data_IF_923061436695
#
_entry.id   IF_923061436695
#
_cell.length_a   1.000
_cell.length_b   1.000
_cell.length_c   1.000
_cell.angle_alpha   90.00
_cell.angle_beta   90.00
_cell.angle_gamma   90.00
#
_symmetry.space_group_name_H-M   'P 1'
#
loop_
_entity.id
_entity.type
_entity.pdbx_description
1 polymer ?
#
# COMPACT_ATOMS: atom_id res chain seq x y z
N UNK A 1 -23.19 -12.31 21.91
CA UNK A 1 -23.46 -11.20 20.83
C UNK A 1 -21.84 -10.64 20.88
N UNK A 2 -21.69 -10.13 20.11
CA UNK A 2 -20.52 -8.93 20.29
C UNK A 2 -20.64 -7.66 20.98
N UNK A 3 -19.35 -7.65 22.11
CA UNK A 3 -19.46 -6.77 23.04
C UNK A 3 -18.62 -5.57 21.52
N UNK A 4 -18.89 -3.96 22.51
CA UNK A 4 -18.48 -2.68 21.84
C UNK A 4 -16.98 -2.99 21.59
N UNK A 5 -16.50 -3.29 22.85
CA UNK A 5 -14.83 -3.60 23.18
C UNK A 5 -14.43 -4.54 21.95
N UNK A 6 -14.92 -5.22 21.46
CA UNK A 6 -14.40 -6.41 20.09
C UNK A 6 -14.75 -5.30 19.14
N UNK A 7 -15.71 -5.11 18.92
CA UNK A 7 -15.90 -4.04 17.88
C UNK A 7 -14.80 -3.28 17.66
N UNK A 8 -14.76 -1.82 18.44
CA UNK A 8 -13.39 -1.56 18.58
C UNK A 8 -12.01 -1.97 18.05
N UNK A 9 -11.68 -2.95 19.09
CA UNK A 9 -10.61 -3.76 18.48
C UNK A 9 -10.08 -3.92 16.92
N UNK A 10 -11.55 -4.33 16.33
CA UNK A 10 -11.61 -4.93 15.06
C UNK A 10 -11.12 -3.91 14.13
N UNK A 11 -11.97 -2.88 14.80
CA UNK A 11 -12.24 -1.06 13.82
C UNK A 11 -10.85 -0.73 13.97
N UNK A 12 -10.24 -0.68 15.32
CA UNK A 12 -8.57 -0.44 15.24
C UNK A 12 -7.40 -1.01 14.70
N UNK A 13 -7.52 -2.04 14.23
CA UNK A 13 -7.00 -3.11 13.56
C UNK A 13 -6.79 -2.20 12.37
N UNK A 14 -7.88 -2.40 11.55
CA UNK A 14 -7.96 -1.78 10.20
C UNK A 14 -7.35 -0.61 10.39
N UNK A 15 -7.53 0.03 10.79
CA UNK A 15 -7.69 1.85 11.21
C UNK A 15 -5.78 1.88 11.25
N UNK A 16 -5.23 1.02 12.17
CA UNK A 16 -4.13 1.48 12.47
C UNK A 16 -3.17 0.89 11.56
N UNK A 17 -3.25 0.56 10.25
CA UNK A 17 -3.04 0.27 9.25
C UNK A 17 -2.32 1.77 8.13
N UNK A 18 -2.95 2.75 8.76
CA UNK A 18 -2.64 4.40 8.29
C UNK A 18 -1.52 4.65 9.35
N UNK A 19 -0.97 3.74 10.40
CA UNK A 19 0.47 4.35 11.18
C UNK A 19 1.75 4.48 10.09
N UNK A 20 1.47 3.61 8.99
CA UNK A 20 2.65 4.01 7.85
C UNK A 20 2.70 5.38 7.66
N UNK A 21 2.18 6.37 7.86
CA UNK A 21 2.26 7.16 7.40
C UNK A 21 3.18 8.10 8.60
N UNK A 22 3.26 7.86 9.36
CA UNK A 22 4.12 8.18 10.67
C UNK A 22 5.54 7.13 10.82
N UNK A 23 5.18 6.07 11.15
CA UNK A 23 6.10 4.94 11.11
C UNK A 23 6.52 4.22 10.14
N UNK A 24 7.97 3.82 9.73
CA UNK A 24 8.14 3.00 8.49
C UNK A 24 7.69 1.77 8.90
N UNK A 25 6.99 0.74 7.75
CA UNK A 25 6.21 -0.58 8.36
C UNK A 25 5.43 -0.34 9.24
N UNK A 26 4.46 0.64 9.60
CA UNK A 26 3.51 0.92 10.78
C UNK A 26 2.95 -0.15 10.13
N UNK A 27 1.79 0.02 8.77
CA UNK A 27 0.85 -0.96 8.35
C UNK A 27 0.69 -2.05 8.65
N UNK A 28 1.78 -2.98 8.97
CA UNK A 28 1.96 -3.97 9.59
C UNK A 28 2.23 -3.91 10.99
N UNK A 29 3.12 -3.09 11.58
CA UNK A 29 3.13 -3.26 13.45
C UNK A 29 1.70 -2.46 13.76
N UNK A 30 0.95 -2.26 13.49
CA UNK A 30 -0.37 -1.63 14.11
C UNK A 30 -1.06 -2.78 14.36
N UNK A 31 -1.94 -3.02 12.73
CA UNK A 31 -2.67 -4.38 12.96
C UNK A 31 -2.12 -5.95 13.70
N UNK A 32 -0.83 -6.07 13.42
CA UNK A 32 -0.34 -7.00 14.33
C UNK A 32 -0.03 -7.06 15.78
N UNK A 33 0.22 -5.99 16.32
CA UNK A 33 0.38 -6.19 18.30
C UNK A 33 -1.07 -5.48 18.42
N UNK A 34 -1.85 -5.13 17.51
CA UNK A 34 -3.98 -5.08 18.51
C UNK A 34 -4.08 -6.53 18.49
N UNK A 35 -3.88 -7.16 16.71
CA UNK A 35 -4.66 -8.45 16.74
C UNK A 35 -3.36 -9.57 17.80
N UNK A 36 -2.49 -9.59 17.74
CA UNK A 36 -1.63 -10.35 18.68
C UNK A 36 -2.27 -10.65 19.87
N UNK A 37 -2.51 -9.32 20.44
CA UNK A 37 -2.91 -8.92 21.98
C UNK A 37 -4.44 -9.35 22.13
N UNK A 38 -4.85 -9.47 21.06
CA UNK A 38 -6.50 -10.05 21.12
C UNK A 38 -7.14 -10.95 20.47
N UNK A 39 -6.78 -11.78 20.10
CA UNK A 39 -6.58 -12.96 19.17
C UNK A 39 -7.71 -14.20 19.73
N UNK A 40 -6.90 -14.33 20.66
CA UNK A 40 -7.35 -15.82 21.45
C UNK A 40 -8.84 -15.23 22.24
N UNK A 41 -8.73 -14.14 22.67
CA UNK A 41 -10.01 -13.56 22.90
C UNK A 41 -11.46 -13.29 22.10
N UNK A 42 -11.72 -13.27 21.33
CA UNK A 42 -12.39 -13.47 20.43
C UNK A 42 -12.11 -13.40 18.88
N UNK A 43 -13.32 -14.58 18.54
CA UNK A 43 -13.19 -14.91 17.05
C UNK A 43 -13.13 -13.92 15.85
N UNK A 44 -14.23 -13.10 16.22
CA UNK A 44 -14.21 -11.62 15.64
C UNK A 44 -12.97 -10.59 15.24
N UNK A 45 -12.44 -10.86 16.37
CA UNK A 45 -10.93 -10.10 16.49
C UNK A 45 -9.76 -10.71 15.61
N UNK A 46 -9.78 -11.81 15.77
CA UNK A 46 -9.14 -12.59 15.10
C UNK A 46 -9.12 -12.87 13.33
N UNK A 47 -10.70 -12.52 13.18
CA UNK A 47 -10.68 -12.91 11.77
C UNK A 47 -10.64 -11.44 10.64
N UNK A 48 -10.70 -10.63 11.66
CA UNK A 48 -10.43 -8.99 11.18
C UNK A 48 -8.78 -8.85 10.99
N UNK A 49 -8.31 -8.96 12.43
CA UNK A 49 -6.90 -9.43 12.27
C UNK A 49 -6.23 -10.60 11.05
N UNK A 50 -6.13 -11.52 11.04
CA UNK A 50 -5.86 -11.80 9.93
C UNK A 50 -6.22 -11.32 8.32
N UNK A 51 -7.62 -11.05 8.25
CA UNK A 51 -7.92 -10.17 6.97
C UNK A 51 -7.17 -8.96 7.11
N UNK A 52 -6.91 -7.74 7.93
CA UNK A 52 -5.79 -6.75 8.05
C UNK A 52 -4.86 -7.21 7.64
N UNK A 53 -3.88 -8.15 8.42
CA UNK A 53 -2.59 -8.48 7.65
C UNK A 53 -2.58 -9.18 6.53
N UNK A 54 -3.38 -9.84 6.21
CA UNK A 54 -3.60 -10.76 4.37
C UNK A 54 -3.52 -9.30 3.50
N UNK A 55 -4.52 -8.99 3.35
CA UNK A 55 -4.57 -7.65 2.59
C UNK A 55 -3.17 -6.94 2.29
N UNK A 56 -2.47 -6.53 3.75
CA UNK A 56 -1.44 -5.96 4.00
C UNK A 56 -0.23 -6.67 3.21
N UNK A 57 -0.23 -7.34 3.33
CA UNK A 57 0.47 -8.35 2.36
C UNK A 57 0.90 -8.68 1.28
N UNK A 58 -0.62 -8.76 1.02
CA UNK A 58 -1.25 -8.75 -0.94
C UNK A 58 -0.54 -7.36 -1.30
N UNK A 59 -1.00 -6.41 -0.31
CA UNK A 59 -0.43 -4.76 -1.24
C UNK A 59 1.39 -5.12 -1.11
N UNK A 60 1.67 -5.50 0.05
CA UNK A 60 3.46 -5.04 -0.39
C UNK A 60 3.23 -5.92 -1.52
N UNK A 61 2.82 -7.19 -1.74
CA UNK A 61 3.56 -8.06 -2.80
C UNK A 61 3.16 -7.28 -3.92
N UNK A 62 2.07 -6.80 -4.36
CA UNK A 62 1.71 -6.06 -5.39
C UNK A 62 2.63 -4.57 -5.81
N UNK A 63 2.98 -4.21 -4.63
CA UNK A 63 3.71 -2.74 -4.39
C UNK A 63 5.35 -3.23 -4.81
N UNK A 64 5.99 -4.68 -4.57
CA UNK A 64 6.92 -5.02 -4.91
C UNK A 64 7.03 -5.20 -6.23
N UNK A 65 6.04 -5.76 -7.23
CA UNK A 65 5.88 -6.72 -8.32
C UNK A 65 6.43 -5.07 -9.30
N UNK A 66 4.88 -4.04 -8.90
CA UNK A 66 4.80 -2.84 -10.04
C UNK A 66 6.42 -2.21 -9.87
N UNK A 67 7.37 -2.34 -8.45
CA UNK A 67 8.46 -1.57 -8.57
C UNK A 67 9.52 -2.33 -8.98
N UNK A 68 9.04 -3.64 -9.27
CA UNK A 68 10.55 -4.76 -9.91
C UNK A 68 10.54 -4.40 -11.25
N UNK A 69 9.23 -3.85 -11.79
CA UNK A 69 8.71 -4.08 -13.25
C UNK A 69 9.72 -2.35 -13.23
N UNK A 70 8.95 -1.67 -12.40
CA UNK A 70 9.56 -0.01 -12.82
C UNK A 70 10.99 0.54 -12.61
N UNK A 71 11.74 0.20 -11.53
CA UNK A 71 13.40 0.41 -11.17
C UNK A 71 13.90 0.18 -12.21
N UNK A 72 13.93 -1.03 -12.78
CA UNK A 72 14.98 -1.33 -14.02
C UNK A 72 14.69 -0.13 -14.75
N UNK A 73 13.93 0.11 -15.48
CA UNK A 73 13.46 0.95 -16.54
C UNK A 73 14.13 2.56 -16.67
N UNK A 74 14.10 2.66 -15.20
CA UNK A 74 13.92 4.02 -14.60
C UNK A 74 15.41 4.16 -14.12
N UNK A 75 16.31 2.85 -13.90
CA UNK A 75 17.75 2.74 -13.46
C UNK A 75 18.42 3.49 -14.71
N UNK A 76 18.16 2.37 -16.09
CA UNK A 76 18.74 2.23 -17.14
C UNK A 76 18.54 3.80 -17.98
N UNK A 77 17.88 4.60 -18.18
CA UNK A 77 17.59 6.00 -18.45
C UNK A 77 17.82 6.64 -17.63
N UNK A 78 18.15 7.01 -16.21
CA UNK A 78 19.40 7.49 -15.69
C UNK A 78 20.84 7.23 -15.90
N UNK A 79 21.65 5.65 -16.28
CA UNK A 79 22.63 5.91 -16.44
C UNK A 79 23.15 6.25 -17.95
N UNK A 80 21.99 6.17 -19.22
CA UNK A 80 21.95 6.42 -20.36
C UNK A 80 22.05 8.00 -20.37
N UNK A 81 21.91 8.44 -19.09
CA UNK A 81 21.76 9.95 -18.98
C UNK A 81 22.72 10.77 -18.43
N UNK A 82 23.47 9.92 -17.79
CA UNK A 82 24.76 10.31 -16.98
C UNK A 82 26.11 10.76 -17.53
N UNK A 83 25.68 10.12 -19.13
CA UNK A 83 26.82 10.68 -19.73
C UNK A 83 26.70 12.42 -20.63
N UNK A 84 25.50 12.91 -19.97
CA UNK A 84 25.30 14.26 -20.18
C UNK A 84 25.15 14.98 -19.34
N UNK A 85 26.26 15.22 -18.73
CA UNK A 85 26.55 16.29 -17.49
C UNK A 85 27.90 16.65 -18.02
N UNK A 86 27.98 17.18 -18.92
CA UNK A 86 28.75 18.25 -19.40
C UNK A 86 28.45 20.16 -19.13
N UNK A 87 28.86 20.40 -17.78
CA UNK A 87 28.41 21.20 -16.84
C UNK A 87 29.10 23.36 -17.34
N UNK A 88 27.95 23.60 -18.63
CA UNK A 88 28.05 24.42 -18.51
C UNK A 88 27.36 25.15 -18.41
N UNK A 89 27.10 25.93 -17.65
CA UNK A 89 26.41 27.28 -16.79
C UNK A 89 25.01 27.64 -17.95
N UNK A 90 23.78 27.84 -16.41
CA UNK A 90 22.97 28.64 -16.58
C UNK A 90 22.51 29.64 -17.32
N UNK A 91 22.78 29.48 -18.73
CA UNK A 91 22.64 30.33 -19.25
C UNK A 91 21.79 29.69 -20.60
N UNK A 92 20.57 30.20 -20.51
CA UNK A 92 19.30 29.50 -21.26
C UNK A 92 18.63 28.39 -21.49
N UNK A 93 17.55 28.10 -20.18
CA UNK A 93 16.77 26.95 -20.01
C UNK A 93 15.57 27.25 -20.82
N UNK A 94 15.99 26.72 -22.50
CA UNK A 94 14.53 26.03 -22.96
C UNK A 94 14.22 24.77 -23.17
N UNK A 95 13.11 24.46 -22.19
CA UNK A 95 12.63 22.90 -22.19
C UNK A 95 12.32 22.46 -23.44
N UNK A 96 12.88 21.78 -24.25
CA UNK A 96 12.34 21.61 -25.28
C UNK A 96 12.01 20.05 -25.24
N UNK A 97 11.02 20.01 -24.92
CA UNK A 97 9.48 18.57 -24.74
C UNK A 97 9.57 17.98 -25.88
N UNK A 98 11.02 17.12 -26.18
CA UNK A 98 11.27 16.13 -27.49
C UNK A 98 9.77 14.82 -27.64
N UNK A 99 9.71 14.55 -28.46
CA UNK A 99 8.70 12.27 -28.45
C UNK A 99 9.52 12.24 -26.66
N UNK A 100 8.48 12.02 -25.79
CA UNK A 100 8.68 10.84 -25.02
C UNK A 100 8.90 9.68 -25.50
N UNK A 101 10.11 8.90 -24.70
CA UNK A 101 10.35 7.80 -24.79
C UNK A 101 9.08 6.45 -24.51
N UNK A 102 9.54 5.22 -24.97
CA UNK A 102 8.12 4.44 -24.82
C UNK A 102 8.24 3.76 -23.04
N UNK A 103 9.75 3.78 -23.02
CA UNK A 103 9.96 3.85 -21.48
C UNK A 103 9.61 4.76 -20.63
N UNK A 104 8.95 5.87 -20.90
CA UNK A 104 8.56 7.11 -20.09
C UNK A 104 7.14 6.87 -20.18
N UNK A 105 6.32 6.67 -20.73
CA UNK A 105 5.05 6.02 -21.24
C UNK A 105 4.97 4.61 -20.65
N UNK A 106 5.50 4.00 -20.31
CA UNK A 106 4.96 2.96 -19.50
C UNK A 106 5.82 2.85 -17.83
N UNK A 107 6.45 3.45 -17.71
CA UNK A 107 6.54 4.10 -16.32
C UNK A 107 5.24 5.13 -15.55
N UNK A 108 5.07 6.30 -16.06
CA UNK A 108 3.89 6.85 -16.46
C UNK A 108 3.03 5.97 -15.76
N UNK A 109 2.45 5.10 -17.11
CA UNK A 109 1.33 4.15 -16.98
C UNK A 109 1.59 3.16 -15.45
N UNK A 110 2.38 2.56 -15.53
CA UNK A 110 2.38 2.08 -14.32
C UNK A 110 2.41 2.49 -12.80
N UNK A 111 3.19 3.92 -12.78
CA UNK A 111 2.96 5.01 -11.78
C UNK A 111 1.52 5.34 -11.31
N UNK A 112 0.54 5.61 -12.16
CA UNK A 112 -0.68 5.89 -12.45
C UNK A 112 -1.38 4.57 -11.78
N UNK A 113 -0.83 3.55 -12.31
CA UNK A 113 -1.84 2.68 -11.80
C UNK A 113 -1.37 2.16 -10.40
N UNK A 114 -0.18 2.25 -9.92
CA UNK A 114 0.15 2.67 -8.38
C UNK A 114 -0.88 3.10 -7.50
N UNK A 115 -0.93 4.56 -8.06
CA UNK A 115 -1.79 5.73 -7.48
C UNK A 115 -3.44 5.44 -7.31
N UNK A 116 -3.66 4.83 -8.57
CA UNK A 116 -5.20 4.28 -8.70
C UNK A 116 -5.25 3.51 -7.29
N UNK A 117 -3.92 1.98 -7.22
CA UNK A 117 -3.92 0.77 -6.22
C UNK A 117 -4.24 1.31 -4.68
N UNK A 118 -3.38 2.52 -4.47
CA UNK A 118 -3.10 3.12 -3.64
C UNK A 118 -4.36 3.89 -3.31
N UNK A 119 -5.43 4.59 -4.20
CA UNK A 119 -6.50 5.23 -3.27
C UNK A 119 -7.22 4.24 -3.16
N UNK A 120 -7.38 2.79 -3.89
CA UNK A 120 -8.65 1.29 -3.50
C UNK A 120 -8.17 1.13 -2.24
N UNK A 121 -7.01 1.01 -2.18
CA UNK A 121 -6.61 0.15 -0.37
C UNK A 121 -7.02 1.16 0.64
N UNK A 122 -6.80 2.59 0.24
CA UNK A 122 -7.10 3.36 1.65
C UNK A 122 -8.98 2.80 1.56
N UNK A 123 -9.41 3.38 0.62
CA UNK A 123 -11.23 3.07 0.39
C UNK A 123 -12.04 1.44 1.23
N UNK A 124 -10.98 0.54 0.91
CA UNK A 124 -11.26 -1.15 1.24
C UNK A 124 -10.77 -0.72 3.01
N UNK A 125 -9.51 0.05 3.20
CA UNK A 125 -9.48 0.23 5.02
C UNK A 125 -10.54 0.77 5.44
N UNK A 126 -11.05 1.96 4.64
CA UNK A 126 -12.36 2.61 5.71
C UNK A 126 -13.68 1.86 5.40
N UNK A 127 -13.84 0.89 4.44
CA UNK A 127 -14.55 0.01 4.34
C UNK A 127 -14.81 -1.23 5.23
N UNK A 128 -14.20 -1.76 5.48
CA UNK A 128 -13.27 -2.60 6.56
C UNK A 128 -13.45 -2.32 8.15
N UNK A 129 -13.47 -1.18 8.35
CA UNK A 129 -13.27 -0.35 9.37
C UNK A 129 -14.84 -0.03 9.76
N UNK A 130 -15.48 0.43 8.86
CA UNK A 130 -17.15 0.55 9.18
C UNK A 130 -17.60 -0.62 9.66
N UNK A 131 -17.47 -1.79 8.64
CA UNK A 131 -17.56 -2.97 8.77
C UNK A 131 -17.46 -3.66 10.04
N UNK A 132 -16.35 -3.70 10.40
CA UNK A 132 -16.03 -3.93 11.92
C UNK A 132 -17.14 -3.39 12.91
N UNK A 133 -17.01 -2.26 12.79
CA UNK A 133 -17.82 -1.18 13.70
C UNK A 133 -18.92 -1.32 13.74
N UNK A 134 -19.76 -2.35 12.62
CA UNK A 134 -20.93 -2.59 12.56
C UNK A 134 -21.48 -3.74 13.43
N UNK A 135 -20.31 -4.29 13.15
CA UNK A 135 -19.69 -5.94 13.82
C UNK A 135 -20.32 -7.08 12.52
N UNK A 136 -19.74 -6.60 11.12
CA UNK A 136 -20.20 -7.37 10.32
C UNK A 136 -18.24 -7.99 9.59
N UNK A 137 -18.17 -9.27 9.57
CA UNK A 137 -16.85 -9.72 8.78
C UNK A 137 -16.93 -8.88 7.81
N UNK A 138 -15.58 -8.42 7.05
CA UNK A 138 -14.98 -7.92 5.90
C UNK A 138 -13.83 -8.69 5.76
N UNK A 139 -14.35 -8.91 4.24
CA UNK A 139 -13.02 -9.70 3.01
C UNK A 139 -12.41 -8.91 2.01
N UNK A 140 -11.07 -8.17 2.45
CA UNK A 140 -10.96 -7.37 1.57
C UNK A 140 -10.20 -8.15 -0.03
N UNK A 141 -10.70 -7.40 -0.81
CA UNK A 141 -11.15 -7.21 -2.08
C UNK A 141 -9.50 -7.66 -2.34
N UNK A 142 -9.14 -8.21 -3.19
CA UNK A 142 -7.56 -8.73 -4.14
C UNK A 142 -7.08 -9.24 -2.59
N UNK A 143 -7.58 -9.53 -1.75
CA UNK A 143 -6.83 -10.29 -0.90
C UNK A 143 -6.46 -11.83 -0.90
N UNK A 144 -4.84 -11.99 -1.07
CA UNK A 144 -4.29 -13.84 -0.74
C UNK A 144 -4.42 -14.17 0.50
N UNK A 145 -4.99 -14.73 0.97
CA UNK A 145 -5.19 -15.61 2.39
C UNK A 145 -3.64 -16.45 3.00
N UNK A 146 -2.56 -15.47 3.59
CA UNK A 146 -1.59 -16.53 3.89
C UNK A 146 -1.80 -17.13 4.74
N UNK A 147 -2.50 -15.90 5.92
CA UNK A 147 -2.81 -16.57 7.46
C UNK A 147 -4.14 -17.55 7.36
N UNK A 148 -4.28 -18.80 7.81
CA UNK A 148 -5.97 -19.42 7.66
C UNK A 148 -6.70 -18.98 8.95
#
# INVERSE_FOLDING_TARGET
MLDNHQKNIATFIHLSTFSRFIIPFGNFIGPIVLWIANKEKSEFVDAHGKQAINFQISILLYAIIIGTLTVPFFIFKIFDGIDFIDLHGFDNFHINIGEPSPLFYIGGGLGFLAVIGFILELIFIINASLKARDGELYNYPLTINFIK
#
